data_IF_137850309766
#
_entry.id   IF_137850309766
#
_cell.length_a   1.000
_cell.length_b   1.000
_cell.length_c   1.000
_cell.angle_alpha   90.00
_cell.angle_beta   90.00
_cell.angle_gamma   90.00
#
_symmetry.space_group_name_H-M   'P 1'
#
loop_
_entity.id
_entity.type
_entity.pdbx_description
1 polymer ?
#
# COMPACT_ATOMS: atom_id res chain seq x y z
N UNK A 1 -4.22 -19.18 -1.75
CA UNK A 1 -3.43 -18.07 -2.94
C UNK A 1 -2.55 -17.25 -2.29
N UNK A 2 -1.52 -16.97 -2.99
CA UNK A 2 -0.61 -15.50 -2.46
C UNK A 2 -1.01 -14.37 -2.78
N UNK A 3 -1.16 -13.71 -1.78
CA UNK A 3 -1.83 -12.05 -2.37
C UNK A 3 -0.35 -11.08 -1.89
N UNK A 4 -0.34 -10.01 -2.78
CA UNK A 4 0.39 -9.01 -2.66
C UNK A 4 -0.34 -7.97 -2.52
N UNK A 5 -0.34 -7.21 -1.45
CA UNK A 5 -0.90 -6.09 -1.26
C UNK A 5 -0.08 -4.44 -0.83
N UNK A 6 -0.71 -3.53 -1.50
CA UNK A 6 -0.37 -2.09 -1.41
C UNK A 6 -1.61 -1.66 -0.22
N UNK A 7 -0.67 -0.55 0.70
CA UNK A 7 -1.71 0.21 1.41
C UNK A 7 -1.08 1.52 1.29
N UNK A 8 -1.97 2.47 1.34
CA UNK A 8 -1.76 4.17 1.52
C UNK A 8 -3.02 4.55 2.61
N UNK A 9 -2.06 5.30 3.42
CA UNK A 9 -2.59 5.54 4.46
C UNK A 9 -2.59 7.13 4.29
N UNK A 10 -4.00 7.72 4.29
CA UNK A 10 -4.17 9.60 4.27
C UNK A 10 -4.97 9.44 6.13
N UNK A 11 -5.24 10.69 5.97
CA UNK A 11 -5.92 10.46 7.37
C UNK A 11 -7.19 10.74 7.01
N UNK A 12 -8.25 10.45 6.32
CA UNK A 12 -9.39 10.71 6.00
C UNK A 12 -9.64 8.64 5.48
N UNK A 13 -8.94 8.41 4.79
CA UNK A 13 -8.92 7.06 3.94
C UNK A 13 -7.81 6.11 4.33
N UNK A 14 -8.06 4.82 4.19
CA UNK A 14 -7.14 3.74 3.78
C UNK A 14 -7.25 2.65 2.87
N UNK A 15 -6.73 3.40 1.87
CA UNK A 15 -6.81 2.48 0.30
C UNK A 15 -5.94 1.66 0.09
N UNK A 16 -6.32 0.44 -0.23
CA UNK A 16 -5.95 -0.70 -0.28
C UNK A 16 -5.77 -1.79 -2.13
N UNK A 17 -5.46 -2.07 -1.92
CA UNK A 17 -4.94 -2.54 -3.33
C UNK A 17 -4.34 -3.89 -3.32
N UNK A 18 -4.85 -5.20 -3.70
CA UNK A 18 -4.89 -6.57 -3.20
C UNK A 18 -4.80 -7.76 -4.57
N UNK A 19 -4.02 -8.64 -5.08
CA UNK A 19 -3.96 -9.43 -6.22
C UNK A 19 -3.22 -10.42 -6.08
N UNK A 20 -2.90 -11.43 -7.14
CA UNK A 20 -1.84 -11.61 -7.30
C UNK A 20 -0.44 -11.12 -7.74
N UNK A 21 0.81 -11.20 -7.17
CA UNK A 21 2.08 -10.66 -8.55
C UNK A 21 2.01 -10.25 -9.73
N UNK A 22 0.83 -11.02 -10.69
CA UNK A 22 0.77 -11.56 -11.70
C UNK A 22 -0.57 -10.17 -12.34
N UNK A 23 -1.57 -10.22 -11.52
CA UNK A 23 -2.79 -9.69 -11.54
C UNK A 23 -1.95 -7.57 -10.97
N UNK A 24 -1.41 -7.59 -10.04
CA UNK A 24 -0.87 -6.23 -9.99
C UNK A 24 0.20 -5.54 -10.29
N UNK A 25 0.95 -6.42 -11.69
CA UNK A 25 1.81 -6.86 -12.42
C UNK A 25 1.79 -6.11 -13.77
N UNK A 26 0.11 -6.21 -14.00
CA UNK A 26 -0.80 -6.49 -15.27
C UNK A 26 -0.22 -7.26 -16.44
N UNK A 27 0.20 -8.25 -15.97
CA UNK A 27 0.68 -9.52 -16.53
C UNK A 27 -0.46 -10.68 -16.72
N UNK A 28 -1.62 -10.70 -16.23
CA UNK A 28 -2.82 -11.52 -16.39
C UNK A 28 -3.42 -10.90 -16.03
N UNK A 29 -5.02 -11.63 -17.06
CA UNK A 29 -6.05 -10.88 -17.41
C UNK A 29 -6.93 -10.86 -15.55
N UNK A 30 -7.41 -9.67 -15.50
CA UNK A 30 -8.19 -9.48 -13.78
C UNK A 30 -7.59 -8.45 -13.07
N UNK A 31 -8.61 -7.52 -12.92
CA UNK A 31 -8.37 -6.49 -12.19
C UNK A 31 -7.30 -6.95 -10.78
N UNK A 32 -6.89 -6.33 -10.19
CA UNK A 32 -6.78 -6.76 -8.58
C UNK A 32 -7.73 -5.81 -7.62
N UNK A 33 -8.17 -6.28 -6.68
CA UNK A 33 -8.86 -5.77 -5.51
C UNK A 33 -9.12 -4.80 -5.11
N UNK A 34 -9.66 -3.28 -5.37
CA UNK A 34 -9.48 -2.40 -4.72
C UNK A 34 -10.69 -2.07 -3.36
N UNK A 35 -10.20 -1.85 -2.37
CA UNK A 35 -11.11 -1.19 -1.03
C UNK A 35 -10.73 0.16 -0.57
N UNK A 36 -11.46 0.73 -0.40
CA UNK A 36 -11.53 2.06 0.39
C UNK A 36 -11.76 1.93 1.61
N UNK A 37 -11.26 2.12 3.26
CA UNK A 37 -11.79 2.01 4.59
C UNK A 37 -11.65 3.50 4.66
N UNK A 38 -12.74 4.06 6.28
CA UNK A 38 -12.38 4.97 6.42
C UNK A 38 -11.02 4.72 7.58
N UNK A 39 -10.47 6.05 7.75
CA UNK A 39 -9.34 5.82 8.62
C UNK A 39 -9.72 6.62 9.79
N UNK A 40 -10.23 6.12 10.55
CA UNK A 40 -11.30 5.13 11.22
C UNK A 40 -11.50 3.96 12.06
N UNK A 41 -11.18 3.82 13.30
CA UNK A 41 -11.10 2.71 13.72
C UNK A 41 -12.26 2.48 15.11
N UNK A 42 -13.22 1.87 15.00
CA UNK A 42 -14.20 1.74 16.11
C UNK A 42 -13.17 0.41 16.88
N UNK A 43 -12.96 0.69 18.40
CA UNK A 43 -12.14 -0.51 19.35
C UNK A 43 -12.97 -0.49 20.41
N UNK A 44 -14.15 -0.87 21.03
CA UNK A 44 -14.81 -1.15 22.18
C UNK A 44 -13.49 -1.98 22.68
N UNK A 45 -14.45 -2.39 24.29
CA UNK A 45 -13.62 -2.92 25.28
C UNK A 45 -13.72 -4.36 24.86
N UNK A 46 -14.92 -4.59 24.70
CA UNK A 46 -14.88 -6.59 24.68
C UNK A 46 -14.66 -6.93 23.44
N UNK A 47 -14.42 -6.08 22.31
CA UNK A 47 -14.34 -6.82 21.01
C UNK A 47 -12.77 -6.42 20.37
N UNK A 48 -12.39 -7.01 18.93
CA UNK A 48 -11.39 -6.58 18.32
C UNK A 48 -11.65 -5.19 17.60
N UNK A 49 -10.52 -4.45 17.13
CA UNK A 49 -10.98 -3.43 16.36
C UNK A 49 -10.91 -3.84 14.89
N UNK A 50 -11.85 -2.75 14.36
CA UNK A 50 -12.68 -3.24 13.16
C UNK A 50 -12.39 -1.21 12.69
N UNK A 51 -13.00 -0.84 11.27
CA UNK A 51 -13.25 -0.10 10.23
C UNK A 51 -14.75 0.43 11.53
N UNK A 52 -14.50 2.22 11.25
CA UNK A 52 -15.73 2.97 12.17
C UNK A 52 -16.64 2.25 10.72
N UNK A 53 -18.09 2.45 11.38
CA UNK A 53 -19.50 2.54 10.70
C UNK A 53 -19.89 3.50 11.21
N UNK A 54 -21.21 4.00 10.39
CA UNK A 54 -22.16 5.07 11.08
C UNK A 54 -22.89 4.52 12.01
N UNK A 55 -23.16 3.35 12.35
CA UNK A 55 -24.26 3.20 13.30
C UNK A 55 -23.05 2.87 14.40
N UNK A 56 -21.74 2.91 15.10
CA UNK A 56 -21.15 2.64 15.85
C UNK A 56 -21.43 3.75 16.98
N UNK A 57 -20.60 3.05 17.72
CA UNK A 57 -21.01 4.26 18.78
C UNK A 57 -19.54 5.20 19.03
N UNK A 58 -19.60 6.38 18.57
CA UNK A 58 -18.87 7.46 18.17
C UNK A 58 -17.54 7.60 19.25
N UNK A 59 -17.98 7.35 20.65
CA UNK A 59 -17.19 7.57 22.13
C UNK A 59 -16.42 6.49 21.69
N UNK A 60 -16.02 5.21 21.29
CA UNK A 60 -15.10 4.07 21.70
C UNK A 60 -14.42 4.31 19.59
N UNK A 61 -14.33 5.18 19.05
CA UNK A 61 -14.30 5.52 17.45
C UNK A 61 -12.67 6.85 17.81
N UNK A 62 -11.59 5.49 17.14
CA UNK A 62 -10.17 6.57 17.06
C UNK A 62 -10.48 7.36 15.93
N UNK A 63 -10.19 8.40 15.41
CA UNK A 63 -9.48 9.14 13.98
C UNK A 63 -8.29 9.70 14.43
N UNK A 64 -7.75 10.62 13.35
CA UNK A 64 -6.67 11.49 13.29
C UNK A 64 -5.79 10.63 13.24
N UNK A 65 -5.41 9.52 13.92
CA UNK A 65 -4.21 8.88 14.63
C UNK A 65 -2.66 8.58 13.67
N UNK A 66 -2.95 8.99 12.11
CA UNK A 66 -2.16 8.74 11.13
C UNK A 66 -1.00 10.34 11.35
N UNK A 67 -1.58 11.46 11.70
CA UNK A 67 -0.66 12.34 11.85
C UNK A 67 0.05 12.39 13.38
N UNK A 68 -0.81 11.48 14.36
CA UNK A 68 -0.29 11.64 15.29
C UNK A 68 0.92 9.93 15.76
N UNK A 69 1.57 9.37 14.62
CA UNK A 69 2.38 8.33 14.64
C UNK A 69 3.17 8.32 15.42
N UNK A 70 4.17 9.53 15.49
CA UNK A 70 5.27 9.61 16.20
C UNK A 70 4.54 10.06 17.43
N UNK A 71 3.59 10.68 17.97
CA UNK A 71 3.15 11.40 19.26
C UNK A 71 2.75 10.12 20.37
N UNK A 72 3.44 10.44 21.00
CA UNK A 72 3.94 9.18 22.52
C UNK A 72 2.49 9.39 23.27
N UNK A 73 1.68 10.79 22.95
CA UNK A 73 0.46 10.91 23.57
C UNK A 73 -0.61 9.94 22.87
N UNK A 74 -1.43 9.42 24.44
CA UNK A 74 -2.53 8.75 23.81
C UNK A 74 -3.75 9.21 23.22
N UNK A 75 -3.95 8.83 21.67
CA UNK A 75 -5.43 9.50 21.73
C UNK A 75 -6.57 8.60 22.29
N UNK A 76 -7.17 9.66 22.99
CA UNK A 76 -8.57 9.23 23.90
C UNK A 76 -9.76 9.45 23.33
N UNK A 77 -10.55 8.70 23.52
CA UNK A 77 -11.79 8.86 23.16
C UNK A 77 -12.76 9.53 23.84
N UNK A 78 -13.93 9.44 23.79
CA UNK A 78 -14.76 10.09 24.35
C UNK A 78 -15.04 9.08 26.09
N UNK A 79 -15.01 7.86 25.92
CA UNK A 79 -14.94 7.06 26.59
C UNK A 79 -13.99 6.95 27.62
N UNK A 80 -13.11 7.48 27.47
CA UNK A 80 -11.71 7.86 27.96
C UNK A 80 -10.83 7.28 28.20
N UNK A 81 -10.76 5.92 27.44
CA UNK A 81 -10.16 4.62 26.86
C UNK A 81 -8.84 5.74 26.13
N UNK A 82 -7.54 5.56 26.08
CA UNK A 82 -6.38 5.94 25.78
C UNK A 82 -5.66 4.69 24.70
N UNK A 83 -5.13 5.16 23.75
CA UNK A 83 -4.51 4.00 22.62
C UNK A 83 -3.40 4.99 22.28
N UNK A 84 -2.41 4.53 21.78
CA UNK A 84 -1.06 4.90 21.19
C UNK A 84 -1.37 5.08 19.90
N UNK A 85 -0.62 6.16 19.75
CA UNK A 85 -0.89 6.48 17.69
C UNK A 85 -0.56 4.91 17.43
N UNK A 86 0.52 4.74 17.81
CA UNK A 86 1.34 2.93 16.82
C UNK A 86 0.25 2.19 17.28
N UNK A 87 -0.08 2.23 18.25
CA UNK A 87 -1.02 1.16 18.62
C UNK A 87 -1.69 1.00 17.61
N UNK A 88 -2.83 2.07 17.16
CA UNK A 88 -3.98 2.63 16.25
C UNK A 88 -3.73 2.03 14.97
N UNK A 89 -2.18 2.52 14.65
CA UNK A 89 -1.94 1.99 13.13
C UNK A 89 -1.48 1.05 13.09
N UNK A 90 -1.05 0.19 14.06
CA UNK A 90 -0.76 -1.12 13.74
C UNK A 90 -2.18 -2.11 13.83
N UNK A 91 -3.10 -1.55 14.60
CA UNK A 91 -4.64 -1.90 14.62
C UNK A 91 -5.00 -2.06 13.15
N UNK A 92 -4.83 -0.86 12.56
CA UNK A 92 -5.72 -0.94 11.28
C UNK A 92 -5.09 -1.41 10.29
N UNK A 93 -3.55 -1.37 10.31
CA UNK A 93 -2.93 -2.52 9.34
C UNK A 93 -2.99 -4.30 9.36
N UNK A 94 -3.78 -4.62 10.70
CA UNK A 94 -3.92 -5.90 11.04
C UNK A 94 -5.34 -5.52 10.54
N UNK A 95 -6.63 -4.96 10.38
CA UNK A 95 -7.93 -5.01 10.20
C UNK A 95 -7.76 -4.66 8.63
N UNK A 96 -6.93 -4.04 8.19
CA UNK A 96 -6.47 -4.37 6.62
C UNK A 96 -6.15 -5.80 6.01
N UNK A 97 -5.25 -6.11 6.50
CA UNK A 97 -4.75 -7.67 5.69
C UNK A 97 -5.57 -8.23 6.33
N UNK A 98 -6.02 -8.77 7.78
CA UNK A 98 -6.72 -9.78 7.73
C UNK A 98 -8.01 -10.10 7.02
N UNK A 99 -8.84 -8.63 7.01
CA UNK A 99 -9.97 -7.91 5.72
C UNK A 99 -9.79 -8.54 4.70
N UNK A 100 -8.61 -8.54 4.08
CA UNK A 100 -8.29 -8.79 2.65
C UNK A 100 -7.99 -10.59 2.86
N UNK A 101 -7.37 -10.42 3.47
CA UNK A 101 -7.32 -12.29 3.48
C UNK A 101 -8.38 -13.20 3.71
N UNK A 102 -9.28 -12.92 4.35
CA UNK A 102 -10.75 -13.27 4.41
C UNK A 102 -11.48 -13.13 3.29
N UNK A 103 -11.52 -11.93 2.70
CA UNK A 103 -12.15 -11.57 1.27
C UNK A 103 -11.83 -11.91 -0.07
N UNK A 104 -10.51 -11.90 0.20
CA UNK A 104 -9.80 -12.74 -1.31
C UNK A 104 -9.41 -13.75 -1.23
N UNK A 105 -9.86 -15.09 -0.36
CA UNK A 105 -9.58 -16.48 0.39
C UNK A 105 -7.99 -16.67 -0.13
N UNK A 106 -6.98 -15.72 0.68
CA UNK A 106 -5.84 -15.66 0.48
C UNK A 106 -4.69 -15.41 1.51
N UNK A 107 -3.68 -15.34 1.43
CA UNK A 107 -2.78 -15.18 2.45
C UNK A 107 -1.77 -13.83 1.67
N UNK A 108 -1.46 -12.87 2.35
CA UNK A 108 -0.77 -11.78 1.78
C UNK A 108 0.17 -11.94 2.28
N UNK A 109 1.60 -12.21 1.18
CA UNK A 109 3.22 -12.61 1.64
C UNK A 109 3.76 -11.38 1.14
N UNK A 110 3.21 -10.51 0.52
CA UNK A 110 4.15 -8.96 0.67
C UNK A 110 2.68 -7.51 0.96
N UNK A 111 3.00 -6.63 1.83
CA UNK A 111 3.00 -5.40 2.13
C UNK A 111 3.57 -4.32 1.38
N UNK A 112 3.27 -3.51 0.78
CA UNK A 112 3.79 -2.43 0.75
C UNK A 112 3.16 -0.98 1.43
N UNK A 113 3.61 -0.24 2.00
CA UNK A 113 2.85 0.89 2.94
C UNK A 113 2.96 1.89 2.43
N UNK A 114 2.61 2.62 1.57
CA UNK A 114 2.83 4.47 1.09
C UNK A 114 2.52 5.27 2.01
N UNK A 115 3.54 6.56 2.72
CA UNK A 115 3.84 7.16 3.39
C UNK A 115 3.74 8.77 2.87
N UNK A 116 3.56 9.53 3.51
CA UNK A 116 3.44 11.24 3.12
C UNK A 116 4.84 11.48 2.81
N UNK A 117 5.10 12.32 1.97
CA UNK A 117 6.55 12.65 1.59
C UNK A 117 7.64 13.89 2.90
N UNK A 118 6.55 14.00 3.46
CA UNK A 118 6.88 15.05 4.83
C UNK A 118 7.11 14.22 5.95
N UNK A 119 6.63 13.37 5.90
CA UNK A 119 7.16 12.48 7.19
C UNK A 119 8.28 12.38 7.29
N UNK A 120 8.89 12.16 9.00
CA UNK A 120 9.81 12.23 9.38
C UNK A 120 10.52 11.04 9.56
N UNK A 121 12.02 10.86 9.58
CA UNK A 121 12.47 9.75 9.80
C UNK A 121 12.30 8.41 11.01
N UNK A 122 11.85 9.75 12.10
CA UNK A 122 10.79 8.84 13.09
C UNK A 122 9.15 8.37 12.87
N UNK A 123 8.85 9.29 12.48
CA UNK A 123 7.60 8.85 11.71
C UNK A 123 7.22 7.13 11.24
N UNK A 124 8.22 7.53 9.86
CA UNK A 124 8.62 6.50 8.94
C UNK A 124 9.02 5.12 9.61
N UNK A 125 9.89 5.23 10.81
CA UNK A 125 10.43 4.03 11.35
C UNK A 125 9.26 3.75 12.49
N UNK A 126 8.34 4.49 12.96
CA UNK A 126 7.38 4.30 13.71
C UNK A 126 6.09 3.26 12.73
N UNK A 127 5.89 3.58 11.76
CA UNK A 127 4.95 2.66 10.53
C UNK A 127 5.95 1.76 10.57
N UNK A 128 6.97 1.25 9.97
CA UNK A 128 7.89 0.13 9.75
C UNK A 128 7.79 -0.57 10.99
N UNK A 129 7.85 -0.05 12.42
CA UNK A 129 7.52 -1.49 13.11
C UNK A 129 5.95 -1.58 13.51
N UNK A 130 5.38 -0.65 13.50
CA UNK A 130 3.52 -0.92 13.22
C UNK A 130 3.02 -1.96 12.43
N UNK A 131 3.68 -1.69 11.08
CA UNK A 131 3.52 -2.87 9.77
C UNK A 131 4.10 -4.01 10.18
N UNK A 132 5.44 -4.11 10.98
CA UNK A 132 6.20 -5.59 11.49
C UNK A 132 5.45 -6.32 12.29
N UNK A 133 4.45 -5.83 13.13
CA UNK A 133 4.03 -5.82 14.38
C UNK A 133 2.31 -6.58 14.02
N UNK A 134 2.13 -5.70 12.55
CA UNK A 134 0.32 -5.69 12.17
C UNK A 134 0.63 -6.92 11.35
N UNK A 135 1.81 -7.99 10.66
CA UNK A 135 1.63 -8.86 10.12
C UNK A 135 2.34 -10.65 10.50
N UNK A 136 2.09 -11.18 9.72
CA UNK A 136 2.85 -12.67 10.21
C UNK A 136 4.28 -12.87 9.98
N UNK A 137 4.84 -13.86 10.44
CA UNK A 137 5.97 -13.60 10.45
C UNK A 137 6.73 -14.12 8.78
N UNK A 138 5.71 -14.31 7.91
CA UNK A 138 5.59 -14.99 6.50
C UNK A 138 5.76 -13.89 5.04
N UNK A 139 5.20 -12.67 6.00
CA UNK A 139 4.91 -11.63 4.96
C UNK A 139 6.08 -10.63 5.10
N UNK A 140 6.99 -10.37 3.78
CA UNK A 140 7.85 -9.29 4.02
C UNK A 140 6.90 -7.55 3.87
N UNK A 141 7.40 -6.86 4.40
CA UNK A 141 6.59 -5.12 4.61
C UNK A 141 7.81 -4.67 3.84
N UNK A 142 7.43 -3.88 2.96
CA UNK A 142 8.35 -2.15 2.26
C UNK A 142 7.23 -1.15 3.09
N UNK A 143 8.07 -0.01 3.54
CA UNK A 143 7.43 1.37 3.74
C UNK A 143 8.65 2.43 2.60
N UNK A 144 7.62 3.40 1.65
CA UNK A 144 8.12 3.41 0.59
C UNK A 144 7.40 4.83 0.75
N UNK A 145 7.74 6.26 0.33
CA UNK A 145 7.33 7.54 0.22
C UNK A 145 6.27 7.35 -0.85
N UNK A 146 5.25 7.87 -0.69
CA UNK A 146 4.02 7.70 -1.61
C UNK A 146 4.29 8.58 -3.00
N UNK A 147 5.26 9.08 -3.22
CA UNK A 147 6.13 9.41 -3.94
C UNK A 147 6.66 8.86 -5.34
N UNK A 148 7.40 7.96 -4.49
CA UNK A 148 7.74 6.78 -5.02
C UNK A 148 7.02 5.64 -5.84
N UNK A 149 5.70 5.59 -4.66
CA UNK A 149 4.67 4.78 -5.44
C UNK A 149 3.94 5.28 -6.66
N UNK A 150 3.07 6.75 -6.29
CA UNK A 150 2.72 7.12 -7.72
C UNK A 150 3.90 6.68 -8.67
N UNK A 151 5.02 7.38 -8.83
CA UNK A 151 6.05 7.05 -9.81
C UNK A 151 5.64 5.63 -10.29
N UNK A 152 5.73 4.61 -9.57
CA UNK A 152 5.23 3.24 -10.22
C UNK A 152 4.70 2.98 -10.68
N UNK A 153 3.57 3.83 -10.07
CA UNK A 153 2.09 4.04 -10.90
C UNK A 153 1.85 4.39 -12.15
N UNK A 154 2.34 5.75 -12.38
CA UNK A 154 2.48 6.20 -13.63
C UNK A 154 3.07 5.34 -14.71
N UNK A 155 4.38 5.10 -14.44
CA UNK A 155 4.97 4.30 -15.00
C UNK A 155 4.50 3.04 -15.78
N UNK A 156 3.49 2.42 -14.99
CA UNK A 156 2.98 1.35 -15.33
C UNK A 156 1.82 1.91 -16.80
N UNK A 157 1.09 2.85 -15.97
CA UNK A 157 -0.05 3.17 -16.90
C UNK A 157 0.36 3.77 -18.31
N UNK A 158 1.86 4.35 -18.25
CA UNK A 158 2.10 4.74 -19.63
C UNK A 158 2.30 3.40 -20.51
N UNK A 159 3.00 2.51 -19.59
CA UNK A 159 2.91 1.02 -20.38
C UNK A 159 2.29 0.83 -21.24
N UNK A 160 0.96 0.40 -20.30
CA UNK A 160 -0.32 -0.24 -20.70
C UNK A 160 -0.92 0.78 -21.34
N UNK A 161 -0.81 2.13 -21.62
CA UNK A 161 -1.72 3.12 -22.56
C UNK A 161 -3.35 3.01 -21.45
N UNK A 162 -3.11 3.08 -20.10
CA UNK A 162 -3.87 3.40 -18.89
C UNK A 162 -3.57 4.72 -18.32
N UNK A 163 -3.35 5.61 -18.74
CA UNK A 163 -3.23 7.00 -18.15
C UNK A 163 -4.59 7.46 -17.10
N UNK A 164 -4.94 7.27 -18.25
CA UNK A 164 -6.59 7.88 -18.24
C UNK A 164 -7.66 7.44 -16.74
N UNK A 165 -7.20 6.11 -16.63
CA UNK A 165 -7.75 5.02 -15.20
C UNK A 165 -7.20 5.65 -13.94
N UNK A 166 -6.57 6.53 -14.58
CA UNK A 166 -5.47 6.95 -12.81
C UNK A 166 -5.68 8.00 -12.14
N UNK A 167 -5.88 9.02 -13.20
CA UNK A 167 -6.24 10.40 -13.14
C UNK A 167 -7.06 11.03 -12.11
N UNK A 168 -8.12 10.12 -11.13
CA UNK A 168 -9.37 10.62 -10.73
C UNK A 168 -9.02 10.78 -9.53
N UNK A 169 -7.78 9.70 -8.61
CA UNK A 169 -7.76 9.42 -7.38
C UNK A 169 -6.30 9.15 -7.35
N UNK A 170 -5.52 10.66 -5.98
CA UNK A 170 -4.00 10.79 -5.69
C UNK A 170 -4.35 9.34 -4.15
N UNK A 171 -5.18 8.87 -3.58
CA UNK A 171 -5.03 7.99 -3.04
C UNK A 171 -5.13 6.75 -3.62
N UNK A 172 -5.78 6.45 -4.55
CA UNK A 172 -5.43 5.17 -5.32
C UNK A 172 -3.93 5.11 -5.92
N UNK A 173 -3.87 5.91 -6.96
CA UNK A 173 -2.31 6.45 -7.32
C UNK A 173 -1.08 5.76 -6.14
N UNK A 174 -1.43 5.96 -5.14
CA UNK A 174 -0.22 5.28 -3.94
C UNK A 174 -0.83 3.82 -3.73
N UNK A 175 -1.68 3.53 -3.47
CA UNK A 175 -1.75 2.32 -3.13
C UNK A 175 -1.12 1.23 -3.73
N UNK A 176 -1.84 1.89 -5.30
CA UNK A 176 -1.54 0.58 -6.58
C UNK A 176 0.23 0.56 -6.60
N UNK A 177 0.63 2.01 -7.03
CA UNK A 177 2.02 2.31 -7.08
C UNK A 177 2.89 1.16 -5.95
N UNK A 178 2.58 1.13 -4.90
CA UNK A 178 2.96 0.34 -3.63
C UNK A 178 2.60 -1.17 -4.15
N UNK A 179 1.59 -1.26 -4.47
CA UNK A 179 1.50 -3.07 -4.32
C UNK A 179 1.93 -3.30 -5.40
N UNK A 180 2.12 -2.59 -6.71
CA UNK A 180 3.55 -3.20 -8.09
C UNK A 180 5.17 -2.85 -7.36
N UNK A 181 4.85 -1.67 -6.46
CA UNK A 181 6.50 -2.22 -5.48
C UNK A 181 6.62 -3.54 -4.79
N UNK A 182 5.50 -4.11 -4.04
CA UNK A 182 5.55 -5.05 -3.88
C UNK A 182 5.37 -6.26 -4.32
N UNK A 183 4.98 -6.66 -5.82
CA UNK A 183 4.96 -7.49 -6.61
C UNK A 183 6.46 -7.79 -6.99
N UNK A 184 7.16 -6.21 -7.43
CA UNK A 184 8.47 -6.49 -7.66
C UNK A 184 9.89 -6.86 -6.79
N UNK A 185 8.95 -7.14 -5.90
CA UNK A 185 10.06 -7.50 -4.52
C UNK A 185 9.99 -8.80 -4.66
N UNK A 186 8.58 -9.03 -4.56
CA UNK A 186 8.44 -10.84 -4.49
C UNK A 186 8.64 -11.57 -6.05
N UNK A 187 8.73 -10.80 -6.93
CA UNK A 187 9.75 -10.97 -8.23
C UNK A 187 11.07 -11.87 -8.13
N UNK A 188 11.94 -10.53 -7.24
CA UNK A 188 13.14 -10.65 -7.23
C UNK A 188 13.82 -11.91 -6.13
N UNK A 189 12.83 -12.07 -5.06
CA UNK A 189 13.40 -13.33 -4.45
C UNK A 189 13.30 -14.37 -5.01
N UNK A 190 14.60 -15.00 -5.10
CA UNK A 190 13.93 -16.70 -5.45
C UNK A 190 13.51 -17.15 -4.74
N UNK A 191 11.93 -17.84 -5.66
CA UNK A 191 11.39 -18.76 -4.94
C UNK A 191 12.38 -20.15 -4.41
N UNK A 192 12.31 -20.18 -3.13
CA UNK A 192 12.87 -21.89 -2.75
C UNK A 192 12.36 -22.43 -3.59
N UNK A 193 12.82 -22.78 -4.82
CA UNK A 193 12.73 -24.21 -5.67
C UNK A 193 12.19 -25.51 -4.63
N UNK A 194 11.67 -26.32 -5.11
CA UNK A 194 11.40 -27.45 -4.28
C UNK A 194 13.11 -28.22 -4.65
N UNK A 195 13.34 -28.52 -3.78
CA UNK A 195 14.78 -29.22 -3.69
C UNK A 195 15.16 -30.60 -4.51
N UNK A 196 14.00 -31.04 -5.60
CA UNK A 196 14.35 -31.98 -6.04
C UNK A 196 14.06 -32.05 -7.83
N UNK A 197 14.12 -30.93 -8.30
CA UNK A 197 13.86 -30.38 -9.98
C UNK A 197 15.40 -30.24 -10.01
N UNK A 198 16.50 -31.02 -9.86
CA UNK A 198 17.52 -31.06 -10.95
C UNK A 198 17.31 -31.36 -12.08
N UNK A 199 17.05 -30.56 -12.88
CA UNK A 199 17.33 -30.41 -14.54
C UNK A 199 18.02 -29.44 -14.66
N UNK A 200 19.08 -28.95 -15.97
CA UNK A 200 19.73 -27.48 -16.25
C UNK A 200 18.68 -27.25 -17.23
N UNK A 201 17.78 -26.10 -17.18
CA UNK A 201 16.45 -25.50 -18.23
C UNK A 201 17.78 -24.57 -18.86
N UNK A 202 18.47 -24.80 -19.95
CA UNK A 202 19.16 -23.73 -20.62
C UNK A 202 18.33 -22.74 -20.50
N UNK A 203 19.24 -21.32 -19.87
CA UNK A 203 18.72 -20.04 -20.31
C UNK A 203 18.74 -19.62 -21.32
N UNK A 204 16.79 -19.61 -21.34
CA UNK A 204 16.57 -18.57 -22.43
C UNK A 204 17.25 -16.74 -22.22
N UNK A 205 17.37 -16.55 -23.19
CA UNK A 205 18.20 -14.84 -23.18
C UNK A 205 17.61 -13.92 -22.57
N UNK A 206 18.64 -13.09 -21.61
CA UNK A 206 17.77 -12.23 -21.02
C UNK A 206 17.20 -11.08 -22.12
N UNK A 207 15.53 -11.03 -21.33
CA UNK A 207 14.90 -9.71 -21.98
C UNK A 207 15.47 -9.12 -22.19
N UNK A 208 16.11 -8.56 -23.35
CA UNK A 208 16.58 -7.23 -23.82
C UNK A 208 15.65 -5.99 -22.96
N UNK A 209 16.72 -5.10 -21.94
CA UNK A 209 16.44 -3.83 -21.32
C UNK A 209 16.16 -3.02 -21.96
N UNK A 210 14.46 -3.11 -22.68
CA UNK A 210 14.20 -2.13 -23.31
C UNK A 210 14.29 -0.63 -22.94
N UNK A 211 15.42 -0.09 -23.81
CA UNK A 211 15.90 1.47 -23.81
C UNK A 211 14.76 1.99 -24.15
N UNK A 212 15.05 2.77 -23.20
CA UNK A 212 13.73 3.68 -22.71
C UNK A 212 13.53 4.59 -24.32
N UNK A 213 13.53 4.55 -25.42
CA UNK A 213 13.77 5.33 -26.48
C UNK A 213 13.23 6.60 -26.55
N UNK A 214 13.93 7.33 -26.84
CA UNK A 214 13.45 9.05 -26.94
C UNK A 214 12.08 9.27 -26.84
N UNK A 215 11.36 8.91 -27.69
CA UNK A 215 9.73 9.48 -27.34
C UNK A 215 9.43 9.47 -26.07
N UNK A 216 9.57 7.92 -25.21
CA UNK A 216 8.50 7.49 -24.65
C UNK A 216 9.59 8.42 -23.15
N UNK A 217 10.73 8.51 -23.47
CA UNK A 217 11.16 10.10 -22.23
C UNK A 217 10.54 11.07 -22.22
N UNK A 218 10.13 11.92 -23.38
CA UNK A 218 9.42 12.72 -23.02
C UNK A 218 8.07 12.79 -22.98
N UNK A 219 7.28 11.52 -23.03
CA UNK A 219 5.77 11.18 -22.62
C UNK A 219 5.88 10.73 -21.35
N UNK A 220 7.14 10.52 -20.83
CA UNK A 220 7.05 10.05 -19.09
C UNK A 220 7.72 11.82 -18.62
N UNK A 221 8.36 12.30 -19.07
CA UNK A 221 8.50 13.88 -18.10
C UNK A 221 7.87 14.40 -18.62
N UNK A 222 6.56 14.25 -19.77
CA UNK A 222 5.52 15.65 -19.77
C UNK A 222 4.40 15.26 -19.06
N UNK A 223 3.99 14.07 -18.25
CA UNK A 223 3.52 13.49 -17.74
C UNK A 223 4.09 13.69 -16.14
N UNK A 224 5.03 13.24 -16.04
CA UNK A 224 5.15 14.01 -14.64
C UNK A 224 5.43 15.54 -13.77
N UNK A 225 5.46 15.87 -15.33
CA UNK A 225 5.15 17.33 -15.23
C UNK A 225 3.90 17.72 -15.08
N UNK A 226 3.29 17.31 -16.03
CA UNK A 226 2.00 17.79 -15.52
C UNK A 226 1.63 17.05 -14.72
N UNK A 227 1.63 16.08 -13.56
CA UNK A 227 1.30 15.87 -12.85
C UNK A 227 1.68 16.40 -11.25
N UNK A 228 2.71 16.53 -11.13
CA UNK A 228 3.51 17.66 -10.76
C UNK A 228 2.60 18.96 -10.37
N UNK A 229 2.47 19.30 -11.85
CA UNK A 229 1.85 20.94 -11.66
C UNK A 229 0.31 20.59 -11.16
N UNK A 230 -0.59 19.21 -11.29
CA UNK A 230 -1.75 19.10 -10.83
C UNK A 230 -1.62 18.86 -9.52
N UNK A 231 -0.50 18.16 -8.76
CA UNK A 231 -0.19 17.80 -7.22
C UNK A 231 -0.23 19.29 -6.72
N UNK A 232 0.97 20.73 -7.18
CA UNK A 232 0.82 21.83 -6.86
C UNK A 232 -0.20 22.34 -6.75
N UNK A 233 -1.05 22.51 -8.05
CA UNK A 233 -2.77 22.93 -7.75
C UNK A 233 -3.25 22.13 -6.68
N UNK A 234 -2.98 21.34 -6.17
CA UNK A 234 -4.52 20.58 -4.74
C UNK A 234 -3.55 21.27 -3.53
N UNK A 235 -2.51 21.71 -3.56
CA UNK A 235 -2.00 23.04 -2.43
C UNK A 235 -1.21 22.24 -1.82
N UNK A 236 0.02 21.29 -1.98
CA UNK A 236 0.66 20.30 -1.76
C UNK A 236 1.94 20.99 -2.42
N UNK A 237 2.59 21.78 -1.80
CA UNK A 237 3.82 22.58 -2.18
C UNK A 237 4.97 21.85 -1.22
#
# INVERSE_FOLDING_TARGET
MRLIMGIHLTDDQVVVVTGTAASVAGSRPGPPHLSSHPARLYWPATAAPRWSRPADNPDDVYGHFLTRIADLTAVRTASGRGRAPHQLVTAALHVAIDGTERSDHGHVVSVTIAHPPHWSAEQIGMLRRAAGRAVGATTSVSVVSECAAISRCVRWSAQMGTADLVADHPSFLGAWGAAMLAATAVTRVPVPTDRTARRPVRTAPAHHMATITHPMRRIVDSSVADLRLRWNALGHA
#
